data_IF_927081494363
#
_entry.id   IF_927081494363
#
_cell.length_a   1.000
_cell.length_b   1.000
_cell.length_c   1.000
_cell.angle_alpha   90.00
_cell.angle_beta   90.00
_cell.angle_gamma   90.00
#
_symmetry.space_group_name_H-M   'P 1'
#
loop_
_entity.id
_entity.type
_entity.pdbx_description
1 polymer ?
#
# COMPACT_ATOMS: atom_id res chain seq x y z
N UNK A 1 -67.43 -2.65 6.40
CA UNK A 1 -66.63 -2.80 6.75
C UNK A 1 -65.34 -2.17 6.01
N UNK A 2 -64.72 -0.89 6.65
CA UNK A 2 -63.90 -0.11 5.81
C UNK A 2 -62.37 -0.81 6.31
N UNK A 3 -61.22 -1.18 5.65
CA UNK A 3 -60.25 -1.22 6.33
C UNK A 3 -58.96 0.19 6.04
N UNK A 4 -58.80 0.65 7.21
CA UNK A 4 -57.99 1.69 7.35
C UNK A 4 -56.66 1.00 7.13
N UNK A 5 -55.70 1.21 6.04
CA UNK A 5 -54.36 1.19 5.62
C UNK A 5 -53.56 2.23 6.19
N UNK A 6 -52.73 1.70 7.14
CA UNK A 6 -52.34 2.19 8.23
C UNK A 6 -50.59 2.62 7.02
N UNK A 7 -50.24 4.02 6.85
CA UNK A 7 -48.73 3.81 5.68
C UNK A 7 -48.13 4.37 7.38
N UNK A 8 -47.59 3.07 7.28
CA UNK A 8 -46.01 3.50 8.00
C UNK A 8 -44.98 4.31 7.38
N UNK A 9 -45.13 5.70 7.74
CA UNK A 9 -43.77 6.24 7.43
C UNK A 9 -42.24 5.71 7.48
N UNK A 10 -42.50 5.42 7.00
CA UNK A 10 -40.14 5.32 6.90
C UNK A 10 -39.64 6.33 6.85
N UNK A 11 -38.89 6.13 8.50
CA UNK A 11 -37.89 7.11 8.51
C UNK A 11 -36.64 7.02 7.48
N UNK A 12 -36.77 8.50 6.71
CA UNK A 12 -35.62 8.70 5.87
C UNK A 12 -34.10 8.46 6.34
N UNK A 13 -33.31 7.34 6.03
CA UNK A 13 -32.32 7.19 6.50
C UNK A 13 -31.40 8.49 6.67
N UNK A 14 -30.32 8.56 7.62
CA UNK A 14 -29.38 10.04 7.33
C UNK A 14 -28.56 9.28 5.76
N UNK A 15 -28.40 10.44 4.79
CA UNK A 15 -27.53 10.34 3.89
C UNK A 15 -26.29 10.21 4.19
N UNK A 16 -25.76 8.89 4.05
CA UNK A 16 -24.59 8.21 4.20
C UNK A 16 -23.57 9.06 3.91
N UNK A 17 -23.86 10.06 2.85
CA UNK A 17 -22.37 10.81 2.52
C UNK A 17 -22.08 12.13 2.99
N UNK A 18 -21.07 11.92 3.72
CA UNK A 18 -20.55 13.60 4.60
C UNK A 18 -20.15 14.34 3.38
N UNK A 19 -20.95 15.60 3.41
CA UNK A 19 -20.31 16.26 1.72
C UNK A 19 -19.36 17.36 2.14
N UNK A 20 -18.76 17.49 3.26
CA UNK A 20 -17.83 18.17 3.92
C UNK A 20 -16.79 17.28 4.86
N UNK A 21 -16.68 15.83 4.22
CA UNK A 21 -14.90 15.48 4.98
C UNK A 21 -14.08 15.97 5.44
N UNK A 22 -13.41 16.62 6.76
CA UNK A 22 -12.88 17.37 6.92
C UNK A 22 -11.38 17.11 6.09
N UNK A 23 -10.95 18.45 5.84
CA UNK A 23 -9.28 18.01 5.11
C UNK A 23 -8.32 17.77 5.98
N UNK A 24 -8.27 16.73 6.25
CA UNK A 24 -6.91 16.03 6.45
C UNK A 24 -5.76 15.84 4.99
N UNK A 25 -5.12 16.97 5.27
CA UNK A 25 -4.34 16.97 4.63
C UNK A 25 -2.83 16.02 4.57
N UNK A 26 -3.27 15.09 5.17
CA UNK A 26 -2.10 14.35 5.41
C UNK A 26 -2.62 12.36 4.83
N UNK A 27 -2.12 12.34 4.14
CA UNK A 27 -1.99 10.84 3.63
C UNK A 27 -1.35 10.49 4.82
N UNK A 28 -1.71 9.14 5.58
CA UNK A 28 -1.33 8.05 6.46
C UNK A 28 0.01 7.57 5.60
N UNK A 29 1.14 7.81 6.22
CA UNK A 29 2.00 7.27 5.51
C UNK A 29 2.32 5.92 5.52
N UNK A 30 1.98 5.14 4.60
CA UNK A 30 2.02 3.10 4.50
C UNK A 30 2.78 2.75 4.91
N UNK A 31 3.70 1.74 5.88
CA UNK A 31 5.08 1.66 5.62
C UNK A 31 5.04 0.11 4.67
N UNK A 32 6.02 -0.14 4.09
CA UNK A 32 6.01 -0.72 2.65
C UNK A 32 7.26 -1.88 3.08
N UNK A 33 7.64 -2.95 2.75
CA UNK A 33 8.57 -3.87 3.44
C UNK A 33 8.93 -4.22 1.60
N UNK A 34 9.87 -4.32 1.66
CA UNK A 34 11.04 -5.14 0.25
C UNK A 34 11.41 -6.30 0.26
N UNK A 35 10.39 -6.92 -0.26
CA UNK A 35 10.62 -8.65 -0.32
C UNK A 35 11.62 -9.40 -1.24
N UNK A 36 11.72 -8.56 -2.42
CA UNK A 36 12.67 -9.09 -2.87
C UNK A 36 13.27 -7.01 -4.33
N UNK A 37 14.43 -6.94 -4.79
CA UNK A 37 15.04 -6.20 -4.98
C UNK A 37 16.03 -6.54 -6.08
N UNK A 38 16.18 -5.43 -6.88
CA UNK A 38 16.80 -5.46 -8.02
C UNK A 38 16.65 -7.08 -9.00
N UNK A 39 15.58 -7.11 -9.14
CA UNK A 39 15.36 -8.27 -10.38
C UNK A 39 15.09 -7.63 -11.88
N UNK A 40 15.46 -8.72 -12.27
CA UNK A 40 15.45 -8.64 -13.99
C UNK A 40 13.70 -8.25 -13.89
N UNK A 41 13.30 -7.97 -15.15
CA UNK A 41 11.58 -7.56 -15.76
C UNK A 41 12.16 -7.82 -17.16
N UNK A 42 11.11 -8.13 -17.95
CA UNK A 42 11.31 -8.31 -19.23
C UNK A 42 9.34 -7.74 -19.89
N UNK A 43 9.77 -7.42 -21.30
CA UNK A 43 8.95 -7.08 -22.56
C UNK A 43 7.87 -7.99 -22.62
N UNK A 44 8.00 -9.45 -22.62
CA UNK A 44 7.30 -10.12 -23.13
C UNK A 44 6.96 -11.61 -22.17
N UNK A 45 5.71 -12.06 -22.42
CA UNK A 45 5.77 -13.36 -21.25
C UNK A 45 6.14 -14.15 -21.45
N UNK A 46 7.25 -14.66 -22.52
CA UNK A 46 8.34 -15.64 -21.97
C UNK A 46 10.04 -15.77 -21.49
N UNK A 47 9.76 -13.92 -20.57
CA UNK A 47 11.03 -13.43 -19.94
C UNK A 47 12.24 -13.58 -21.22
N UNK A 48 12.33 -13.44 -21.97
CA UNK A 48 13.43 -13.40 -23.28
C UNK A 48 13.80 -11.89 -23.40
N UNK A 49 13.49 -10.98 -23.56
CA UNK A 49 13.71 -9.67 -23.18
C UNK A 49 13.87 -9.20 -22.50
N UNK A 50 15.02 -8.85 -21.69
CA UNK A 50 15.23 -7.98 -20.56
C UNK A 50 15.05 -7.00 -20.66
N UNK A 51 14.61 -5.91 -20.12
CA UNK A 51 14.62 -4.18 -20.49
C UNK A 51 15.70 -3.77 -19.02
N UNK A 52 16.80 -3.57 -19.72
CA UNK A 52 17.78 -2.79 -19.01
C UNK A 52 18.25 -1.60 -18.11
N UNK A 53 16.87 -0.83 -18.51
CA UNK A 53 16.88 0.66 -17.90
C UNK A 53 16.31 0.55 -16.78
N UNK A 54 16.29 -0.56 -16.20
CA UNK A 54 15.83 -0.57 -14.53
C UNK A 54 15.52 -1.92 -13.86
N UNK A 55 14.92 -1.97 -12.99
CA UNK A 55 14.81 -3.15 -11.99
C UNK A 55 13.66 -3.20 -11.41
N UNK A 56 13.14 -4.30 -11.16
CA UNK A 56 11.59 -4.75 -10.25
C UNK A 56 11.86 -4.76 -8.78
N UNK A 57 10.88 -4.11 -8.44
CA UNK A 57 11.26 -4.48 -6.66
C UNK A 57 9.62 -4.64 -6.48
N UNK A 58 9.95 -5.87 -5.12
CA UNK A 58 8.33 -6.90 -4.69
C UNK A 58 8.41 -6.18 -3.06
N UNK A 59 7.09 -5.37 -3.00
CA UNK A 59 6.68 -4.61 -2.04
C UNK A 59 5.61 -5.44 -1.35
N UNK A 60 5.53 -5.46 0.25
CA UNK A 60 4.44 -5.67 0.92
C UNK A 60 3.81 -4.78 1.66
N UNK A 61 2.71 -4.26 1.85
CA UNK A 61 2.40 -3.21 2.50
C UNK A 61 2.27 -3.66 4.29
N UNK A 62 2.78 -2.98 5.20
CA UNK A 62 2.88 -3.31 6.47
C UNK A 62 1.90 -2.71 7.74
N UNK A 63 1.12 -2.20 6.79
CA UNK A 63 -0.29 -1.62 7.47
C UNK A 63 -1.16 -2.55 8.39
N UNK A 64 -0.58 -2.54 9.80
CA UNK A 64 -1.53 -2.99 10.21
C UNK A 64 -3.42 -3.32 10.46
N UNK A 65 -3.48 -2.12 10.26
CA UNK A 65 -5.35 -1.84 9.64
C UNK A 65 -5.76 -2.74 8.36
N UNK A 66 -4.70 -3.36 7.56
CA UNK A 66 -5.24 -4.33 6.60
C UNK A 66 -5.31 -5.54 6.37
N UNK A 67 -6.38 -6.18 6.69
CA UNK A 67 -6.47 -7.28 6.90
C UNK A 67 -6.51 -8.47 5.60
N UNK A 68 -5.67 -7.93 4.49
CA UNK A 68 -5.50 -8.74 3.56
C UNK A 68 -3.99 -8.06 3.07
N UNK A 69 -2.87 -9.00 3.08
CA UNK A 69 -1.73 -8.85 2.53
C UNK A 69 -1.98 -8.65 1.45
N UNK A 70 -1.54 -7.03 0.38
CA UNK A 70 -0.90 -6.67 -0.66
C UNK A 70 0.29 -6.96 -1.00
N UNK A 71 0.44 -7.65 -2.43
CA UNK A 71 1.81 -7.65 -2.72
C UNK A 71 1.72 -6.64 -4.33
N UNK A 72 3.04 -5.70 -4.25
CA UNK A 72 3.03 -4.49 -5.52
C UNK A 72 4.32 -5.26 -5.67
N UNK A 73 4.46 -5.67 -7.17
CA UNK A 73 5.66 -5.33 -8.14
C UNK A 73 5.69 -4.23 -9.34
N UNK A 74 6.59 -3.28 -8.80
CA UNK A 74 6.78 -1.94 -8.82
C UNK A 74 8.22 -1.76 -9.82
N UNK A 75 8.24 -0.83 -11.12
CA UNK A 75 9.37 -0.73 -11.97
C UNK A 75 10.56 0.28 -11.40
N UNK A 76 12.20 0.37 -11.06
CA UNK A 76 12.60 1.29 -10.04
C UNK A 76 13.95 1.47 -10.59
N UNK A 77 14.23 2.34 -10.71
CA UNK A 77 15.70 2.73 -11.07
C UNK A 77 16.76 3.41 -9.69
N UNK A 78 16.04 3.22 -8.60
CA UNK A 78 17.18 3.62 -7.32
C UNK A 78 17.29 1.51 -6.68
N UNK A 79 18.50 1.82 -5.75
CA UNK A 79 18.80 0.63 -5.72
C UNK A 79 18.09 -0.10 -4.07
N UNK A 80 17.32 -0.58 -4.14
CA UNK A 80 16.48 -1.02 -2.58
C UNK A 80 17.44 -2.34 -2.24
N UNK A 81 16.93 -3.18 -1.22
CA UNK A 81 17.85 -4.29 -0.18
C UNK A 81 16.19 -4.58 0.24
N UNK A 82 16.76 -5.84 0.47
CA UNK A 82 15.49 -6.81 0.75
C UNK A 82 15.22 -6.39 2.74
N UNK A 83 14.01 -6.78 2.96
CA UNK A 83 13.73 -6.19 4.39
C UNK A 83 13.58 -5.02 4.78
N UNK A 84 14.28 -3.63 3.69
CA UNK A 84 14.04 -2.42 4.13
C UNK A 84 12.77 -1.85 4.08
N UNK A 85 12.55 -1.08 4.81
CA UNK A 85 10.99 -0.37 5.23
C UNK A 85 10.96 0.68 4.36
N UNK A 86 10.41 1.41 3.28
CA UNK A 86 10.44 2.32 2.41
C UNK A 86 8.82 2.62 2.02
N UNK A 87 8.84 4.38 2.08
CA UNK A 87 7.40 4.76 2.04
C UNK A 87 6.92 4.83 0.30
N UNK A 88 5.63 4.64 0.02
CA UNK A 88 5.20 4.72 -1.15
C UNK A 88 5.17 5.74 -1.97
N UNK A 89 6.11 6.02 -3.10
CA UNK A 89 6.34 7.04 -3.87
C UNK A 89 6.59 6.72 -5.23
N UNK A 90 6.04 7.82 -6.06
CA UNK A 90 5.92 6.89 -7.62
C UNK A 90 6.27 8.70 -8.18
N UNK A 91 7.24 8.39 -9.37
CA UNK A 91 7.72 9.27 -10.44
C UNK A 91 6.72 8.67 -11.60
N UNK A 92 6.11 9.59 -12.15
CA UNK A 92 5.59 9.87 -13.28
C UNK A 92 5.82 10.19 -14.68
N UNK A 93 6.90 10.85 -14.48
CA UNK A 93 7.67 11.49 -15.28
C UNK A 93 8.01 10.17 -16.66
N UNK A 94 7.90 8.81 -16.70
CA UNK A 94 8.44 7.61 -17.55
C UNK A 94 7.11 6.58 -17.22
N UNK A 95 6.46 6.51 -18.32
CA UNK A 95 5.78 5.10 -18.47
C UNK A 95 6.55 3.81 -18.43
N UNK A 96 5.80 3.30 -18.35
CA UNK A 96 6.74 1.69 -17.97
C UNK A 96 5.62 0.90 -18.87
N UNK A 97 5.47 0.06 -19.77
CA UNK A 97 4.29 -0.38 -20.11
C UNK A 97 5.03 -2.30 -19.40
N UNK A 98 3.32 -2.68 -20.26
CA UNK A 98 3.39 -4.48 -19.54
C UNK A 98 5.13 -5.44 -19.02
N UNK A 99 4.97 -5.68 -18.28
CA UNK A 99 6.19 -6.47 -17.81
C UNK A 99 5.80 -7.74 -17.03
N UNK A 100 6.65 -8.68 -17.66
CA UNK A 100 6.84 -10.03 -16.53
C UNK A 100 8.18 -10.36 -15.75
N UNK A 101 8.16 -11.09 -15.03
CA UNK A 101 9.12 -11.01 -14.03
C UNK A 101 9.07 -12.24 -13.86
N UNK A 102 10.46 -13.36 -13.13
CA UNK A 102 10.64 -14.72 -12.57
C UNK A 102 10.36 -14.36 -11.24
N UNK A 103 9.47 -14.79 -10.67
CA UNK A 103 9.00 -15.37 -9.11
C UNK A 103 10.59 -15.75 -8.39
N UNK A 104 11.10 -15.08 -7.31
CA UNK A 104 11.93 -15.57 -7.08
C UNK A 104 11.52 -16.61 -5.91
N UNK A 105 10.06 -16.36 -5.26
CA UNK A 105 9.69 -17.70 -4.36
C UNK A 105 9.20 -18.47 -5.14
N UNK A 106 8.49 -18.99 -6.08
CA UNK A 106 7.77 -19.82 -6.76
C UNK A 106 8.75 -20.47 -8.33
N UNK A 107 9.65 -19.82 -8.68
CA UNK A 107 10.17 -19.88 -10.01
C UNK A 107 9.26 -19.65 -11.15
N UNK A 108 8.12 -19.30 -10.97
CA UNK A 108 6.92 -19.26 -12.16
C UNK A 108 7.50 -17.72 -13.06
N UNK A 109 6.91 -17.72 -14.31
CA UNK A 109 6.88 -16.06 -14.78
C UNK A 109 5.24 -16.08 -14.41
N UNK A 110 5.55 -14.77 -13.82
CA UNK A 110 4.33 -13.71 -13.51
C UNK A 110 3.97 -12.69 -14.39
N UNK A 111 3.22 -11.99 -14.40
CA UNK A 111 3.19 -10.67 -15.51
C UNK A 111 3.36 -9.42 -13.79
N UNK A 112 4.42 -8.63 -13.92
CA UNK A 112 4.58 -7.91 -12.62
C UNK A 112 3.28 -6.88 -13.01
N UNK A 113 2.98 -5.79 -14.44
CA UNK A 113 2.17 -4.93 -14.07
C UNK A 113 1.66 -4.47 -15.67
N UNK A 114 0.55 -3.99 -16.16
CA UNK A 114 0.03 -4.22 -16.96
C UNK A 114 0.77 -2.76 -17.55
N UNK A 115 0.98 -1.82 -16.81
CA UNK A 115 1.04 -0.28 -16.58
C UNK A 115 1.49 0.31 -15.80
N UNK A 116 2.94 0.24 -15.40
CA UNK A 116 3.00 1.60 -14.29
C UNK A 116 4.31 2.69 -14.30
N UNK A 117 4.26 3.35 -13.62
CA UNK A 117 5.24 4.27 -13.39
C UNK A 117 6.10 4.16 -12.32
N UNK A 118 7.45 4.90 -12.55
CA UNK A 118 8.69 4.70 -11.41
C UNK A 118 8.32 4.83 -9.91
N UNK A 119 8.74 3.53 -9.48
CA UNK A 119 8.56 3.64 -7.95
C UNK A 119 9.75 4.09 -7.34
N UNK A 120 9.76 5.23 -6.63
CA UNK A 120 10.69 6.20 -6.08
C UNK A 120 10.69 5.87 -4.49
N UNK A 121 10.20 5.00 -3.61
CA UNK A 121 10.39 5.09 -2.07
C UNK A 121 11.28 5.74 -1.54
N UNK A 122 11.06 6.52 -0.19
CA UNK A 122 11.92 6.69 0.56
C UNK A 122 12.54 5.67 1.61
N UNK A 123 13.33 5.09 1.75
CA UNK A 123 14.19 4.22 2.71
C UNK A 123 13.62 4.94 4.46
N UNK A 124 12.48 4.34 4.99
CA UNK A 124 12.22 4.88 6.24
C UNK A 124 13.98 4.47 7.36
N UNK A 125 14.16 5.47 7.97
CA UNK A 125 15.45 5.57 9.25
C UNK A 125 14.78 4.88 10.02
N UNK A 126 15.13 3.69 11.07
CA UNK A 126 15.09 3.18 12.07
C UNK A 126 14.54 3.76 13.21
N UNK A 127 15.16 5.36 13.03
CA UNK A 127 14.45 6.40 14.40
C UNK A 127 13.71 6.55 13.84
N UNK A 128 12.00 6.42 13.78
CA UNK A 128 10.62 6.87 13.43
C UNK A 128 10.11 5.78 14.17
N UNK A 129 10.76 5.12 15.07
CA UNK A 129 9.82 4.12 16.13
C UNK A 129 9.88 5.17 17.59
N UNK A 130 9.41 6.60 17.59
CA UNK A 130 9.42 7.43 19.03
C UNK A 130 8.05 7.30 19.30
N UNK A 131 7.48 6.84 20.62
CA UNK A 131 6.81 6.96 21.17
C UNK A 131 5.36 7.26 20.63
N UNK A 132 4.70 5.94 20.81
CA UNK A 132 2.93 6.17 20.61
C UNK A 132 2.89 4.87 22.01
N UNK A 133 3.02 4.67 23.15
CA UNK A 133 3.19 3.44 24.02
C UNK A 133 3.96 4.42 25.25
N UNK A 134 3.56 5.35 25.41
CA UNK A 134 3.84 5.81 26.97
C UNK A 134 2.74 6.77 27.46
N UNK A 135 1.64 6.90 27.26
CA UNK A 135 0.70 7.76 28.49
C UNK A 135 -0.68 6.54 28.61
N UNK A 136 -0.32 5.95 29.52
CA UNK A 136 -1.08 5.49 30.58
C UNK A 136 -1.22 4.61 31.42
N UNK A 137 -1.35 5.14 32.62
CA UNK A 137 -1.05 4.51 33.98
C UNK A 137 0.16 5.14 35.01
N UNK A 138 0.44 6.08 35.67
CA UNK A 138 0.60 6.84 36.33
C UNK A 138 -0.75 7.92 36.98
N UNK A 139 -1.68 6.81 37.32
CA UNK A 139 -2.75 7.53 38.30
C UNK A 139 -3.30 6.82 39.44
N UNK A 140 -2.25 5.72 40.59
CA UNK A 140 -3.07 5.41 41.31
C UNK A 140 -2.44 6.11 42.58
N UNK A 141 -2.69 7.53 43.11
CA UNK A 141 -2.77 8.62 44.00
C UNK A 141 -3.12 7.12 45.42
N UNK A 142 -2.48 7.80 46.31
CA UNK A 142 -2.85 7.15 47.59
C UNK A 142 -4.25 7.74 48.13
N UNK A 143 -5.14 6.85 48.74
CA UNK A 143 -6.18 6.99 49.75
C UNK A 143 -6.66 5.63 50.49
N UNK A 144 -6.41 5.87 51.31
CA UNK A 144 -6.38 5.99 52.82
C UNK A 144 -6.27 5.29 53.88
#
# INVERSE_FOLDING_TARGET
MSLLASFSQRKKAPAAFDPNPEEINRMPERPYRVLHANLPFYCDPKCQNEVQDGRLVVLRCEDPRQKQVTIECMPTRRDYEKDQLVTWELNNKRLWDAAWYRNPDSGEIDRAWSQSVEFIGRVARAEERQTIDTVSDETSEKAG
#
